data_IF_377621069575
#
_entry.id   IF_377621069575
#
_cell.length_a   1.000
_cell.length_b   1.000
_cell.length_c   1.000
_cell.angle_alpha   90.00
_cell.angle_beta   90.00
_cell.angle_gamma   90.00
#
_symmetry.space_group_name_H-M   'P 1'
#
loop_
_entity.id
_entity.type
_entity.pdbx_description
1 polymer ?
2 polymer ?
3 polymer ?
4 non-polymer ?
5 water ?
#
loop_
_entity_poly.entity_id
_entity_poly.type
_entity_poly.pdbx_seq_one_letter_code
_entity_poly.pdbx_strand_id
2 'polydeoxyribonucleotide' '(DA)(DG)(DC)(DG)(DT)(DG)(DG)(DG)(DG)(DG)(DT)' ?
3 'polydeoxyribonucleotide' '(DT)(DA)(DC)(DC)(DC)(DC)(DC)(DA)(DC)(DG)(DC)' ?
#
# COMPACT_ATOMS: atom_id res chain seq x y z
N UNK A 7 19.55 3.00 -13.08
CA UNK A 7 18.14 3.12 -13.48
C UNK A 7 17.93 3.13 -15.00
N UNK A 8 18.07 1.97 -15.64
CA UNK A 8 17.93 1.90 -17.10
C UNK A 8 16.52 1.73 -17.63
N UNK A 9 15.52 1.56 -16.76
CA UNK A 9 14.13 1.37 -17.20
C UNK A 9 13.39 2.72 -17.10
N UNK A 10 13.50 3.52 -18.17
CA UNK A 10 12.89 4.85 -18.24
C UNK A 10 11.42 4.75 -18.65
N UNK A 11 10.64 5.74 -18.20
CA UNK A 11 9.23 5.83 -18.58
C UNK A 11 9.11 6.73 -19.79
N UNK A 12 8.45 6.23 -20.85
CA UNK A 12 8.33 6.96 -22.09
C UNK A 12 7.00 7.67 -22.22
N UNK A 13 6.12 7.58 -21.23
CA UNK A 13 4.88 8.31 -21.27
C UNK A 13 5.14 9.81 -21.35
N UNK A 14 4.23 10.51 -22.03
CA UNK A 14 4.40 11.92 -22.28
C UNK A 14 4.58 12.68 -20.97
N UNK A 15 5.61 13.54 -20.93
CA UNK A 15 5.89 14.46 -19.83
C UNK A 15 6.40 13.76 -18.56
N UNK A 16 6.65 12.45 -18.61
CA UNK A 16 7.15 11.74 -17.44
C UNK A 16 8.67 11.62 -17.54
N UNK A 17 9.34 11.82 -16.41
CA UNK A 17 10.80 11.75 -16.35
C UNK A 17 11.29 10.61 -15.46
N UNK A 18 10.41 9.69 -15.06
CA UNK A 18 10.83 8.72 -14.07
C UNK A 18 11.67 7.62 -14.69
N UNK A 19 12.61 7.12 -13.90
CA UNK A 19 13.47 6.01 -14.27
C UNK A 19 13.48 5.01 -13.12
N UNK A 20 13.70 3.75 -13.44
CA UNK A 20 13.66 2.72 -12.42
C UNK A 20 14.81 1.76 -12.56
N UNK A 21 15.16 1.15 -11.43
CA UNK A 21 16.17 0.13 -11.46
C UNK A 21 15.64 -1.23 -11.89
N UNK A 22 14.33 -1.47 -11.78
CA UNK A 22 13.74 -2.76 -12.05
C UNK A 22 12.61 -2.60 -13.07
N UNK A 23 12.43 -3.62 -13.91
CA UNK A 23 11.39 -3.52 -14.93
C UNK A 23 9.99 -3.67 -14.33
N UNK A 24 9.85 -4.49 -13.28
CA UNK A 24 8.55 -4.64 -12.65
C UNK A 24 8.14 -3.36 -11.96
N UNK A 25 9.12 -2.57 -11.48
CA UNK A 25 8.77 -1.31 -10.84
C UNK A 25 8.40 -0.24 -11.85
N UNK A 26 9.00 -0.27 -13.04
CA UNK A 26 8.54 0.59 -14.11
C UNK A 26 7.11 0.22 -14.51
N UNK A 27 6.84 -1.07 -14.67
CA UNK A 27 5.49 -1.49 -15.08
C UNK A 27 4.44 -1.09 -14.04
N UNK A 28 4.77 -1.28 -12.74
CA UNK A 28 3.85 -0.88 -11.69
C UNK A 28 3.56 0.60 -11.76
N UNK A 29 4.61 1.39 -11.90
CA UNK A 29 4.49 2.84 -12.06
C UNK A 29 3.56 3.22 -13.20
N UNK A 30 3.68 2.55 -14.34
CA UNK A 30 2.94 2.99 -15.53
C UNK A 30 1.42 2.82 -15.35
N UNK A 31 1.00 1.99 -14.38
CA UNK A 31 -0.42 1.90 -14.07
C UNK A 31 -0.99 3.25 -13.67
N UNK A 32 -0.15 4.16 -13.14
CA UNK A 32 -0.64 5.49 -12.82
C UNK A 32 -1.12 6.23 -14.07
N UNK A 33 -0.44 6.02 -15.18
CA UNK A 33 -0.75 6.74 -16.40
C UNK A 33 -1.96 6.13 -17.09
N UNK A 34 -2.06 4.81 -17.09
CA UNK A 34 -3.11 4.11 -17.81
C UNK A 34 -4.37 3.93 -16.99
N UNK A 35 -4.27 3.99 -15.67
CA UNK A 35 -5.40 3.72 -14.82
C UNK A 35 -5.73 2.27 -14.65
N UNK A 36 -4.85 1.38 -15.10
CA UNK A 36 -5.12 -0.05 -15.03
C UNK A 36 -5.12 -0.49 -13.57
N UNK A 37 -6.10 -1.32 -13.20
CA UNK A 37 -6.28 -1.80 -11.83
C UNK A 37 -6.44 -3.31 -11.85
N UNK A 38 -5.34 -4.07 -11.86
CA UNK A 38 -5.45 -5.51 -12.08
C UNK A 38 -6.08 -6.29 -10.94
N UNK A 39 -6.17 -5.74 -9.74
CA UNK A 39 -6.41 -6.56 -8.56
C UNK A 39 -7.76 -6.21 -7.95
N UNK A 40 -8.58 -7.23 -7.72
CA UNK A 40 -9.95 -6.99 -7.29
C UNK A 40 -10.25 -7.61 -5.93
N UNK A 41 -10.94 -6.82 -5.09
CA UNK A 41 -11.45 -7.26 -3.80
C UNK A 41 -12.64 -8.20 -3.98
N UNK A 42 -12.52 -9.41 -3.43
CA UNK A 42 -13.57 -10.40 -3.59
C UNK A 42 -14.78 -10.12 -2.70
N UNK A 43 -14.67 -9.20 -1.75
CA UNK A 43 -15.80 -8.86 -0.90
C UNK A 43 -16.64 -7.71 -1.46
N UNK A 44 -16.01 -6.60 -1.84
CA UNK A 44 -16.73 -5.42 -2.32
C UNK A 44 -16.51 -5.12 -3.80
N UNK A 45 -15.67 -5.89 -4.50
CA UNK A 45 -15.41 -5.78 -5.93
C UNK A 45 -14.65 -4.52 -6.36
N UNK A 46 -14.20 -3.67 -5.43
CA UNK A 46 -13.34 -2.54 -5.81
C UNK A 46 -12.04 -3.06 -6.41
N UNK A 47 -11.51 -2.34 -7.41
CA UNK A 47 -10.25 -2.74 -8.03
C UNK A 47 -9.13 -1.81 -7.61
N UNK A 48 -7.90 -2.35 -7.63
CA UNK A 48 -6.71 -1.69 -7.12
C UNK A 48 -5.54 -1.85 -8.09
N UNK A 49 -4.66 -0.85 -8.07
CA UNK A 49 -3.50 -0.85 -8.95
C UNK A 49 -2.43 -1.85 -8.51
N UNK A 50 -2.41 -2.23 -7.23
CA UNK A 50 -1.30 -2.98 -6.64
C UNK A 50 -1.80 -4.08 -5.73
N UNK A 51 -1.12 -5.23 -5.79
CA UNK A 51 -1.59 -6.40 -5.05
C UNK A 51 -1.37 -6.23 -3.55
N UNK A 52 -0.33 -5.53 -3.15
CA UNK A 52 -0.11 -5.34 -1.71
C UNK A 52 -1.19 -4.45 -1.12
N UNK A 53 -1.64 -3.45 -1.87
CA UNK A 53 -2.68 -2.54 -1.37
C UNK A 53 -4.05 -3.21 -1.40
N UNK A 54 -4.29 -4.12 -2.34
CA UNK A 54 -5.48 -4.94 -2.20
C UNK A 54 -5.43 -5.74 -0.90
N UNK A 55 -4.28 -6.29 -0.57
CA UNK A 55 -4.18 -7.13 0.62
C UNK A 55 -4.53 -6.34 1.88
N UNK A 56 -3.97 -5.14 2.03
CA UNK A 56 -4.27 -4.37 3.24
C UNK A 56 -5.68 -3.80 3.19
N UNK A 57 -6.18 -3.45 2.01
CA UNK A 57 -7.59 -3.07 1.88
C UNK A 57 -8.51 -4.14 2.46
N UNK A 58 -8.23 -5.41 2.16
CA UNK A 58 -9.12 -6.49 2.57
C UNK A 58 -9.31 -6.52 4.09
N UNK A 59 -8.33 -6.03 4.85
CA UNK A 59 -8.49 -5.97 6.30
C UNK A 59 -9.54 -4.97 6.75
N UNK A 60 -9.91 -4.01 5.91
CA UNK A 60 -11.00 -3.13 6.28
C UNK A 60 -12.31 -3.87 6.43
N UNK A 61 -12.44 -5.05 5.80
CA UNK A 61 -13.63 -5.89 5.89
C UNK A 61 -13.54 -6.91 7.02
N UNK A 62 -12.35 -7.44 7.29
CA UNK A 62 -12.23 -8.54 8.23
C UNK A 62 -12.03 -8.08 9.67
N UNK A 63 -11.67 -6.81 9.87
CA UNK A 63 -11.35 -6.31 11.18
C UNK A 63 -10.02 -6.74 11.73
N UNK A 64 -9.24 -7.54 11.01
CA UNK A 64 -7.98 -8.00 11.58
C UNK A 64 -7.03 -6.82 11.80
N UNK A 65 -6.49 -6.73 13.01
CA UNK A 65 -5.56 -5.66 13.38
C UNK A 65 -4.32 -6.32 13.95
N UNK A 66 -3.40 -6.76 13.08
CA UNK A 66 -2.27 -7.56 13.55
C UNK A 66 -1.26 -6.79 14.40
N UNK A 67 -1.18 -5.47 14.23
CA UNK A 67 -0.08 -4.68 14.76
C UNK A 67 -0.47 -4.04 16.08
N UNK A 68 0.10 -4.57 17.18
CA UNK A 68 -0.25 -4.17 18.54
C UNK A 68 0.77 -3.20 19.11
N UNK A 69 0.25 -2.18 19.82
CA UNK A 69 1.12 -1.28 20.55
C UNK A 69 1.89 -2.03 21.62
N UNK A 70 3.19 -1.73 21.73
CA UNK A 70 4.04 -2.35 22.73
C UNK A 70 4.22 -1.52 23.98
N UNK A 71 3.59 -0.35 24.05
CA UNK A 71 3.66 0.47 25.23
C UNK A 71 2.96 -0.22 26.41
N UNK A 72 3.53 -0.18 27.60
CA UNK A 72 2.89 -0.83 28.75
C UNK A 72 1.46 -0.35 28.95
N UNK A 73 0.56 -1.29 29.15
CA UNK A 73 -0.84 -1.01 29.50
C UNK A 73 -1.57 -0.23 28.40
N UNK A 74 -1.05 -0.22 27.18
CA UNK A 74 -1.80 0.27 26.04
C UNK A 74 -2.24 -0.94 25.21
N UNK A 75 -3.53 -0.98 24.87
CA UNK A 75 -4.10 -2.12 24.18
C UNK A 75 -4.49 -1.80 22.74
N UNK A 76 -4.07 -0.66 22.21
CA UNK A 76 -4.43 -0.31 20.84
C UNK A 76 -3.77 -1.27 19.85
N UNK A 77 -4.51 -1.57 18.78
CA UNK A 77 -4.06 -2.42 17.66
C UNK A 77 -4.44 -1.76 16.34
N UNK A 78 -3.73 -2.17 15.27
CA UNK A 78 -3.81 -1.50 13.97
C UNK A 78 -3.75 -2.50 12.82
N UNK A 79 -4.47 -2.15 11.75
CA UNK A 79 -4.51 -3.00 10.56
C UNK A 79 -3.18 -3.02 9.80
N UNK A 80 -2.44 -1.92 9.83
CA UNK A 80 -1.25 -1.72 9.01
C UNK A 80 -0.07 -1.29 9.86
N UNK A 81 1.11 -1.68 9.42
CA UNK A 81 2.31 -1.41 10.20
C UNK A 81 2.55 0.09 10.38
N UNK A 82 2.30 0.90 9.33
CA UNK A 82 2.61 2.32 9.42
C UNK A 82 1.66 3.05 10.34
N UNK A 83 0.44 2.55 10.52
CA UNK A 83 -0.44 3.10 11.56
C UNK A 83 0.18 2.92 12.94
N UNK A 84 0.81 1.76 13.18
CA UNK A 84 1.44 1.51 14.49
C UNK A 84 2.70 2.36 14.66
N UNK A 85 3.46 2.54 13.58
CA UNK A 85 4.58 3.49 13.63
C UNK A 85 4.10 4.86 14.08
N UNK A 86 3.02 5.35 13.46
CA UNK A 86 2.51 6.66 13.83
C UNK A 86 2.09 6.71 15.30
N UNK A 87 1.46 5.64 15.78
CA UNK A 87 0.99 5.57 17.15
C UNK A 87 2.15 5.51 18.15
N UNK A 88 3.18 4.71 17.87
CA UNK A 88 4.35 4.67 18.73
C UNK A 88 5.04 6.03 18.78
N UNK A 89 5.17 6.69 17.63
CA UNK A 89 5.73 8.02 17.61
C UNK A 89 5.00 8.93 18.60
N UNK A 90 3.68 8.74 18.72
CA UNK A 90 2.89 9.63 19.59
C UNK A 90 3.12 9.36 21.07
N UNK A 91 3.33 8.10 21.47
CA UNK A 91 3.53 7.80 22.88
C UNK A 91 4.73 8.54 23.41
N UNK A 92 5.74 8.74 22.56
CA UNK A 92 6.95 9.42 22.99
C UNK A 92 6.79 10.93 22.99
N UNK A 93 6.06 11.47 22.01
CA UNK A 93 5.71 12.89 21.87
C UNK A 93 6.25 13.37 20.52
X LIG D 1 5.80 7.51 -16.07
X LIG E 1 -13.16 -4.55 -0.44
X LIG F 1 -0.20 2.65 22.50
#
# INVERSE_FOLDING_TARGET
GPLGSEKPYQCDFKDCERRFSRSDRLKRHQRRHTGVKPFQCKTCQRKFSRSDHLKTHTRTHTGEKPFSCRWPSCQKKFARSDELVRHHNMHQR
ZN ZN
ZN ZN
ZN ZN
#
